data_IF_262280605694
#
_entry.id   IF_262280605694
#
_cell.length_a   1.000
_cell.length_b   1.000
_cell.length_c   1.000
_cell.angle_alpha   90.00
_cell.angle_beta   90.00
_cell.angle_gamma   90.00
#
_symmetry.space_group_name_H-M   'P 1'
#
loop_
_entity.id
_entity.type
_entity.pdbx_description
1 polymer ?
#
# COMPACT_ATOMS: atom_id res chain seq x y z
N UNK A 1 -6.88 -7.79 -54.16
CA UNK A 1 -7.65 -8.67 -53.58
C UNK A 1 -6.37 -8.94 -52.52
N UNK A 2 -5.00 -9.65 -53.03
CA UNK A 2 -3.97 -9.87 -52.72
C UNK A 2 -3.21 -8.98 -51.60
N UNK A 3 -3.37 -7.72 -51.97
CA UNK A 3 -2.68 -6.67 -51.84
C UNK A 3 -3.41 -6.22 -50.18
N UNK A 4 -4.65 -5.91 -49.90
CA UNK A 4 -5.47 -5.75 -49.11
C UNK A 4 -5.25 -7.23 -47.57
N UNK A 5 -4.75 -8.16 -47.98
CA UNK A 5 -4.82 -9.05 -46.90
C UNK A 5 -3.80 -9.01 -46.86
N UNK A 6 -2.31 -8.67 -47.00
CA UNK A 6 -1.25 -8.32 -46.51
C UNK A 6 -0.80 -7.25 -45.80
N UNK A 7 -1.74 -5.88 -45.95
CA UNK A 7 -1.93 -4.85 -45.39
C UNK A 7 -2.15 -5.17 -43.91
N UNK A 8 -3.30 -6.23 -44.02
CA UNK A 8 -4.34 -6.57 -42.92
C UNK A 8 -3.50 -7.16 -41.79
N UNK A 9 -2.48 -8.54 -42.41
CA UNK A 9 -1.69 -8.82 -41.87
C UNK A 9 -0.29 -8.10 -41.09
N UNK A 10 -0.03 -7.06 -41.87
CA UNK A 10 1.31 -6.75 -41.39
C UNK A 10 0.79 -5.07 -39.90
N UNK A 11 -0.84 -4.85 -40.23
CA UNK A 11 -1.09 -4.25 -38.90
C UNK A 11 -1.34 -5.19 -38.15
N UNK A 12 -1.61 -6.49 -38.12
CA UNK A 12 -1.70 -7.77 -36.89
C UNK A 12 -0.90 -7.79 -36.21
N UNK A 13 0.53 -8.04 -36.93
CA UNK A 13 1.78 -8.39 -36.70
C UNK A 13 2.55 -6.98 -35.66
N UNK A 14 2.26 -5.89 -36.22
CA UNK A 14 2.90 -4.89 -35.36
C UNK A 14 2.08 -4.59 -34.02
N UNK A 15 0.84 -4.97 -34.22
CA UNK A 15 -0.21 -5.27 -32.89
C UNK A 15 0.17 -6.13 -31.74
N UNK A 16 0.77 -7.41 -32.65
CA UNK A 16 1.74 -7.99 -31.89
C UNK A 16 2.47 -7.73 -31.21
N UNK A 17 3.58 -7.10 -32.06
CA UNK A 17 4.51 -6.43 -31.48
C UNK A 17 4.68 -5.57 -30.45
N UNK A 18 3.68 -4.93 -30.31
CA UNK A 18 3.40 -3.80 -29.75
C UNK A 18 2.81 -4.58 -28.18
N UNK A 19 2.36 -5.53 -28.15
CA UNK A 19 1.54 -6.28 -26.85
C UNK A 19 3.10 -7.02 -26.40
N UNK A 20 3.84 -7.91 -27.28
CA UNK A 20 4.93 -8.36 -26.40
C UNK A 20 6.42 -7.24 -26.32
N UNK A 21 6.06 -6.03 -27.22
CA UNK A 21 6.68 -4.94 -26.50
C UNK A 21 6.43 -4.51 -24.89
N UNK A 22 5.82 -4.43 -24.81
CA UNK A 22 4.71 -4.03 -23.70
C UNK A 22 4.93 -5.11 -22.38
N UNK A 23 4.86 -6.27 -22.86
CA UNK A 23 5.03 -7.34 -21.83
C UNK A 23 5.93 -7.82 -21.49
N UNK A 24 7.66 -6.88 -22.59
CA UNK A 24 8.82 -6.84 -22.48
C UNK A 24 9.32 -6.21 -21.70
N UNK A 25 8.76 -4.80 -21.26
CA UNK A 25 9.50 -3.50 -21.04
C UNK A 25 9.02 -3.78 -19.19
N UNK A 26 8.29 -4.66 -19.03
CA UNK A 26 7.89 -5.06 -17.27
C UNK A 26 9.13 -5.99 -17.13
N UNK A 27 10.39 -5.86 -17.16
CA UNK A 27 11.38 -6.86 -17.15
C UNK A 27 11.52 -6.55 -15.03
N UNK A 28 10.96 -5.56 -14.18
CA UNK A 28 10.63 -5.70 -12.87
C UNK A 28 9.83 -6.42 -12.40
N UNK A 29 8.21 -7.25 -13.50
CA UNK A 29 7.64 -8.24 -13.50
C UNK A 29 8.31 -10.09 -13.45
N UNK A 30 9.46 -10.37 -14.23
CA UNK A 30 9.80 -11.34 -14.27
C UNK A 30 10.83 -11.15 -13.00
N UNK A 31 11.64 -10.50 -12.13
CA UNK A 31 11.94 -9.92 -10.62
C UNK A 31 11.07 -10.97 -9.51
N UNK A 32 10.16 -10.47 -9.53
CA UNK A 32 9.30 -10.66 -8.43
C UNK A 32 8.58 -11.67 -8.50
N UNK A 33 8.61 -12.56 -9.52
CA UNK A 33 8.12 -13.80 -10.16
C UNK A 33 9.51 -14.92 -9.79
N UNK A 34 10.52 -14.68 -9.71
CA UNK A 34 11.84 -15.30 -9.81
C UNK A 34 12.51 -15.72 -8.41
N UNK A 35 11.58 -15.04 -7.48
CA UNK A 35 11.69 -14.80 -5.90
C UNK A 35 10.79 -15.78 -4.96
N UNK A 36 10.01 -16.34 -6.26
CA UNK A 36 8.56 -17.02 -5.62
C UNK A 36 9.45 -18.50 -5.26
N UNK A 37 9.82 -18.09 -4.04
CA UNK A 37 10.42 -18.65 -3.01
C UNK A 37 9.22 -19.44 -2.33
N UNK A 38 8.69 -20.66 -2.51
CA UNK A 38 7.57 -22.28 -2.33
C UNK A 38 7.58 -21.59 -1.62
N UNK A 39 6.25 -21.07 -0.80
CA UNK A 39 5.40 -20.55 0.58
C UNK A 39 5.13 -22.00 0.70
N UNK A 40 6.02 -22.46 1.55
CA UNK A 40 5.51 -23.98 2.80
C UNK A 40 3.81 -23.22 3.25
N UNK A 41 3.13 -23.81 3.04
CA UNK A 41 2.18 -23.42 4.16
C UNK A 41 2.25 -23.54 5.37
N UNK A 42 2.44 -22.67 6.29
CA UNK A 42 2.35 -22.76 7.90
C UNK A 42 3.51 -21.80 8.79
N UNK A 43 4.03 -21.28 8.49
CA UNK A 43 4.97 -20.10 9.30
C UNK A 43 4.97 -18.83 8.44
N UNK A 44 4.09 -17.75 8.62
CA UNK A 44 4.35 -16.48 8.27
C UNK A 44 5.72 -16.01 8.87
N UNK A 45 6.43 -15.38 7.98
CA UNK A 45 8.22 -15.42 8.39
C UNK A 45 7.90 -13.40 8.66
N UNK A 46 8.44 -12.85 9.54
CA UNK A 46 8.81 -11.36 9.62
C UNK A 46 8.89 -10.75 8.64
N UNK A 47 8.91 -9.35 8.29
CA UNK A 47 10.01 -8.84 7.42
C UNK A 47 10.87 -8.57 8.03
N UNK A 48 12.20 -8.73 8.03
CA UNK A 48 13.40 -8.31 8.22
C UNK A 48 14.18 -6.98 7.81
N UNK A 49 14.21 -7.50 6.58
CA UNK A 49 14.95 -6.91 5.59
C UNK A 49 14.30 -5.18 5.59
N UNK A 50 15.52 -4.27 5.27
CA UNK A 50 14.77 -2.91 4.85
C UNK A 50 14.19 -2.63 3.71
N UNK A 51 15.07 -3.23 3.22
CA UNK A 51 14.93 -2.94 1.39
C UNK A 51 13.36 -3.67 1.03
N UNK A 52 13.35 -4.65 1.85
CA UNK A 52 11.65 -5.57 1.62
C UNK A 52 10.57 -4.48 2.12
N UNK A 53 11.01 -4.14 3.40
CA UNK A 53 9.98 -3.53 4.40
C UNK A 53 9.80 -2.08 3.23
N UNK A 54 10.99 -1.50 2.41
CA UNK A 54 10.86 -0.02 2.06
C UNK A 54 9.99 -0.55 0.53
N UNK A 55 10.25 -1.50 -0.20
CA UNK A 55 9.67 -2.37 -1.24
C UNK A 55 8.05 -2.13 -1.42
N UNK A 56 7.64 -2.83 -0.25
CA UNK A 56 6.43 -3.03 0.78
C UNK A 56 5.31 -1.72 0.62
N UNK A 57 6.37 -1.00 1.16
CA UNK A 57 6.38 0.88 1.12
C UNK A 57 5.63 1.44 0.37
N UNK A 58 6.32 1.40 -0.85
CA UNK A 58 6.79 2.08 -1.86
C UNK A 58 5.46 1.33 -3.07
N UNK A 59 5.26 -0.05 -3.03
CA UNK A 59 3.90 -0.90 -3.54
C UNK A 59 2.30 0.27 -3.36
N UNK A 60 2.11 0.13 -2.13
CA UNK A 60 0.56 0.95 -1.98
C UNK A 60 0.74 2.66 -2.15
N UNK A 61 2.26 2.36 -2.50
CA UNK A 61 2.35 4.02 -3.04
C UNK A 61 2.67 4.90 -3.91
N UNK A 62 3.23 3.88 -4.82
CA UNK A 62 3.29 4.26 -5.84
C UNK A 62 3.31 3.47 -7.24
N UNK A 63 3.41 2.51 -7.04
CA UNK A 63 2.71 1.27 -8.26
C UNK A 63 1.44 0.50 -8.35
N UNK A 64 0.78 0.20 -7.09
CA UNK A 64 -0.43 0.62 -6.70
C UNK A 64 -0.71 1.50 -5.95
N UNK A 65 -1.54 2.75 -5.89
CA UNK A 65 -1.59 3.59 -5.28
C UNK A 65 -3.14 3.46 -4.26
N UNK A 66 -2.72 3.02 -3.10
CA UNK A 66 -3.84 2.76 -2.16
C UNK A 66 -3.46 3.82 -0.69
N UNK A 67 -4.11 4.96 -1.20
CA UNK A 67 -4.20 5.57 0.58
C UNK A 67 -4.19 5.13 1.75
N UNK A 68 -4.89 4.28 1.54
CA UNK A 68 -5.71 3.76 2.89
C UNK A 68 -4.63 2.52 3.18
N UNK A 69 -3.89 1.54 2.51
CA UNK A 69 -3.26 0.53 2.99
C UNK A 69 -2.40 1.02 2.82
N UNK A 70 -1.55 1.89 2.32
CA UNK A 70 0.12 3.01 2.96
C UNK A 70 -0.23 3.41 4.06
N UNK A 71 -1.90 4.28 4.63
CA UNK A 71 -1.74 4.48 5.79
C UNK A 71 -1.61 3.76 7.18
N UNK A 72 -2.37 2.81 6.63
CA UNK A 72 -2.11 1.07 7.26
C UNK A 72 -1.11 0.81 7.74
N UNK A 73 -0.25 0.51 6.87
CA UNK A 73 1.27 0.18 7.54
C UNK A 73 2.22 0.87 7.50
N UNK A 74 2.22 2.27 7.02
CA UNK A 74 3.05 3.43 7.66
C UNK A 74 2.41 3.37 9.31
N UNK A 75 1.31 3.78 10.03
CA UNK A 75 0.45 3.34 10.85
C UNK A 75 1.35 2.39 11.86
N UNK A 76 0.84 0.96 11.16
CA UNK A 76 0.96 0.08 12.09
C UNK A 76 2.77 0.00 12.73
N UNK A 77 3.81 0.77 11.37
CA UNK A 77 5.09 0.62 11.34
C UNK A 77 5.22 1.66 12.61
N UNK A 78 5.23 2.70 13.03
CA UNK A 78 5.26 3.69 14.02
C UNK A 78 4.44 3.56 15.08
N UNK A 79 3.05 3.02 15.53
CA UNK A 79 2.69 2.96 16.37
C UNK A 79 2.83 1.62 17.30
N UNK A 80 3.19 0.64 16.90
CA UNK A 80 3.14 -0.45 17.36
C UNK A 80 2.04 -1.23 17.96
N UNK A 81 0.78 -0.41 17.04
CA UNK A 81 -0.48 -0.99 17.46
C UNK A 81 -0.72 -2.25 16.73
N UNK A 82 -1.92 -3.46 17.82
CA UNK A 82 -2.26 -4.29 16.86
C UNK A 82 -2.80 -4.45 15.60
N UNK A 83 -2.89 -4.90 14.40
CA UNK A 83 -4.45 -4.54 13.78
C UNK A 83 -5.60 -4.17 13.92
N UNK A 84 -5.95 -5.50 14.75
CA UNK A 84 -7.01 -5.34 15.20
C UNK A 84 -8.10 -3.89 15.78
N UNK A 85 -6.68 -3.37 16.00
CA UNK A 85 -6.74 -2.50 17.20
C UNK A 85 -6.85 -0.86 16.28
N UNK A 86 -5.91 -1.20 15.09
CA UNK A 86 -5.22 -0.47 14.28
C UNK A 86 -7.17 -0.18 13.45
N UNK A 87 -7.29 -1.20 12.87
CA UNK A 87 -8.71 -1.37 11.84
C UNK A 87 -10.00 -0.53 12.77
N UNK A 88 -10.00 -0.69 13.92
CA UNK A 88 -10.99 0.39 14.72
C UNK A 88 -10.91 1.67 15.39
N UNK A 89 -9.67 2.02 14.59
CA UNK A 89 -9.60 3.54 14.78
C UNK A 89 -10.54 4.52 13.82
N UNK A 90 -10.99 5.46 14.64
CA UNK A 90 -11.80 6.34 13.81
C UNK A 90 -10.95 7.58 13.70
N UNK A 91 -11.76 8.67 13.18
CA UNK A 91 -10.71 9.99 12.49
C UNK A 91 -11.14 10.91 13.84
N UNK A 92 -12.21 10.77 14.75
CA UNK A 92 -11.95 11.65 15.91
C UNK A 92 -10.99 11.53 17.33
N UNK A 93 -10.49 9.94 16.74
CA UNK A 93 -9.54 9.69 17.51
C UNK A 93 -7.93 10.06 17.30
N UNK A 94 -8.00 11.06 15.68
CA UNK A 94 -6.42 11.11 15.35
C UNK A 94 -6.52 12.74 15.00
N UNK A 95 -7.65 13.08 14.65
CA UNK A 95 -8.16 14.47 14.45
C UNK A 95 -9.33 15.02 15.15
N UNK A 96 -8.41 16.46 15.35
CA UNK A 96 -10.19 17.58 15.57
C UNK A 96 -10.37 18.03 14.43
N UNK A 97 -11.92 18.19 14.61
CA UNK A 97 -12.76 18.45 13.15
C UNK A 97 -12.80 20.30 13.73
N UNK A 98 -12.82 20.39 15.20
CA UNK A 98 -13.51 21.87 15.70
C UNK A 98 -12.02 22.77 15.28
N UNK A 99 -10.78 21.88 15.54
CA UNK A 99 -9.36 23.03 15.21
C UNK A 99 -8.83 22.63 14.24
N UNK A 100 -9.33 21.82 13.29
CA UNK A 100 -8.94 21.46 11.94
C UNK A 100 -7.73 20.76 11.55
N UNK A 101 -7.01 19.95 12.90
CA UNK A 101 -5.65 19.62 12.90
C UNK A 101 -5.23 18.56 13.63
N UNK A 102 -4.72 17.49 13.05
CA UNK A 102 -3.93 15.83 13.65
C UNK A 102 -3.89 16.14 14.93
N UNK A 103 -4.68 14.77 15.85
CA UNK A 103 -3.70 15.20 17.74
C UNK A 103 -2.37 14.41 17.18
N UNK A 104 -1.34 15.17 18.27
CA UNK A 104 -0.17 14.29 18.53
C UNK A 104 0.06 13.40 19.39
N UNK A 105 -0.85 13.21 19.88
CA UNK A 105 -1.54 11.53 20.33
C UNK A 105 -2.70 11.11 20.33
N UNK A 106 -2.97 9.90 20.82
CA UNK A 106 -4.69 9.45 21.32
C UNK A 106 -4.85 8.66 22.15
N UNK A 107 -5.81 8.27 22.84
CA UNK A 107 -5.98 7.31 23.84
C UNK A 107 -6.85 5.96 23.53
N UNK A 108 -6.32 4.93 23.33
CA UNK A 108 -6.72 3.72 22.62
C UNK A 108 -6.70 2.32 23.50
N UNK A 109 -8.26 1.98 23.85
CA UNK A 109 -8.48 0.89 24.42
C UNK A 109 -7.65 -0.10 23.82
N UNK A 110 -6.84 -1.23 23.81
CA UNK A 110 -6.12 -2.74 23.64
C UNK A 110 -7.43 -3.67 24.04
N UNK A 111 -7.68 -3.94 22.86
CA UNK A 111 -8.67 -5.23 22.45
C UNK A 111 -8.51 -6.60 23.44
N UNK A 112 -7.18 -6.65 23.31
CA UNK A 112 -7.14 -8.05 24.06
C UNK A 112 -6.48 -7.99 25.58
N UNK A 113 -6.41 -6.64 25.99
CA UNK A 113 -5.78 -6.39 27.46
C UNK A 113 -6.59 -5.75 27.68
N UNK A 114 -7.71 -4.92 27.28
CA UNK A 114 -8.45 -4.05 27.85
C UNK A 114 -7.81 -2.86 28.55
N UNK A 115 -6.37 -2.37 28.42
CA UNK A 115 -5.90 -1.55 28.45
C UNK A 115 -5.87 -0.43 28.44
N UNK A 116 -6.18 0.99 28.51
CA UNK A 116 -5.58 2.27 28.11
C UNK A 116 -4.33 2.41 27.33
N UNK A 117 -4.22 2.66 26.56
CA UNK A 117 -2.62 3.57 25.87
C UNK A 117 -2.69 4.04 25.50
N UNK A 118 -1.79 5.39 25.81
CA UNK A 118 -1.09 6.52 24.94
C UNK A 118 -0.18 6.37 23.52
N UNK A 119 -1.04 6.73 22.77
CA UNK A 119 -0.05 6.67 21.21
C UNK A 119 0.20 7.53 20.82
N UNK A 120 1.71 8.12 20.87
CA UNK A 120 2.24 9.22 19.97
C UNK A 120 1.97 9.13 18.48
N UNK A 121 1.73 10.33 17.27
CA UNK A 121 1.66 10.47 16.56
C UNK A 121 2.93 11.21 15.88
N UNK A 122 4.09 10.26 15.31
CA UNK A 122 4.86 10.79 14.76
C UNK A 122 5.03 11.36 13.11
N UNK A 123 5.44 12.37 12.97
CA UNK A 123 5.82 12.75 11.61
C UNK A 123 5.19 12.32 10.46
N UNK A 124 6.17 10.90 10.24
CA UNK A 124 5.35 9.91 9.24
C UNK A 124 4.16 9.47 8.85
N UNK A 125 3.64 9.28 10.37
CA UNK A 125 2.37 8.91 10.69
C UNK A 125 1.28 9.52 10.56
N UNK A 126 1.27 11.15 10.87
CA UNK A 126 0.74 11.87 10.54
C UNK A 126 0.85 12.46 9.24
N UNK A 127 1.87 12.93 8.32
CA UNK A 127 1.55 12.47 7.11
C UNK A 127 0.78 11.68 6.05
N UNK A 128 0.93 10.12 6.44
CA UNK A 128 -0.03 9.26 5.79
C UNK A 128 -1.26 9.55 6.15
N UNK A 129 -1.61 9.73 7.19
CA UNK A 129 -3.04 10.28 7.95
C UNK A 129 -3.86 11.32 7.01
N UNK A 130 -2.76 12.55 6.59
CA UNK A 130 -3.35 13.48 5.81
C UNK A 130 -3.06 13.19 4.42
N UNK A 131 -2.47 12.57 4.30
CA UNK A 131 -2.29 12.19 2.48
C UNK A 131 -4.09 11.14 1.96
N UNK A 132 -4.28 10.22 3.56
CA UNK A 132 -5.71 9.62 3.25
C UNK A 132 -6.95 10.49 3.51
N UNK A 133 -6.61 11.35 4.53
CA UNK A 133 -7.83 12.26 4.88
C UNK A 133 -8.22 13.15 3.69
N UNK A 134 -7.20 13.63 2.93
CA UNK A 134 -7.32 14.69 1.66
C UNK A 134 -8.22 13.53 0.15
N UNK A 135 -8.04 12.44 0.43
CA UNK A 135 -8.48 11.72 -0.51
C UNK A 135 -10.03 11.31 -0.26
N UNK A 136 -10.30 10.83 1.18
CA UNK A 136 -11.54 10.47 1.76
C UNK A 136 -12.46 11.58 2.16
N UNK A 137 -12.18 13.09 2.12
CA UNK A 137 -13.25 14.22 3.21
C UNK A 137 -13.86 13.60 4.17
N UNK A 138 -13.41 12.98 5.13
CA UNK A 138 -14.12 12.62 6.04
C UNK A 138 -14.82 13.95 7.25
N UNK A 139 -16.25 13.27 7.43
CA UNK A 139 -16.77 15.42 8.30
C UNK A 139 -17.75 14.61 9.30
#
# INVERSE_FOLDING_TARGET
MLHFLLFIITIILLWILDILRKSLSCGMCLIIFSTAKEYSMGTTQPIRNKDELAAFRMYYKDIHPNRRNYCLIVMGLNTALRISDLLKLKWDNVYNFEHHVFRSHFLINEQKTGKNNYVTLNCNATDALRAYFNERHPT
#
